data_IF_030407876929
#
_entry.id   IF_030407876929
#
_cell.length_a   1.000
_cell.length_b   1.000
_cell.length_c   1.000
_cell.angle_alpha   90.00
_cell.angle_beta   90.00
_cell.angle_gamma   90.00
#
_symmetry.space_group_name_H-M   'P 1'
#
loop_
_entity.id
_entity.type
_entity.pdbx_description
1 polymer ?
#
# COMPACT_ATOMS: atom_id res chain seq x y z
N UNK A 1 -1.48 -44.75 -51.24
CA UNK A 1 -0.32 -42.91 -52.12
C UNK A 1 -2.15 -42.65 -51.98
N UNK A 2 -2.26 -41.00 -50.81
CA UNK A 2 -3.56 -40.72 -51.02
C UNK A 2 -3.35 -39.79 -51.94
N UNK A 3 -4.20 -39.18 -52.85
CA UNK A 3 -4.23 -38.98 -54.24
C UNK A 3 -4.35 -37.24 -53.58
N UNK A 4 -3.27 -36.32 -54.32
CA UNK A 4 -3.05 -35.16 -54.24
C UNK A 4 -4.85 -34.27 -54.39
N UNK A 5 -5.83 -34.64 -54.98
CA UNK A 5 -6.86 -34.20 -54.66
C UNK A 5 -7.52 -34.06 -53.30
N UNK A 6 -7.32 -34.96 -52.67
CA UNK A 6 -7.64 -35.81 -51.37
C UNK A 6 -7.02 -35.19 -50.56
N UNK A 7 -5.54 -34.71 -50.78
CA UNK A 7 -4.83 -33.72 -49.60
C UNK A 7 -5.14 -32.27 -49.87
N UNK A 8 -5.80 -32.19 -50.91
CA UNK A 8 -5.97 -30.52 -51.03
C UNK A 8 -7.50 -30.23 -50.58
N UNK A 9 -8.46 -30.96 -50.45
CA UNK A 9 -9.54 -30.99 -49.49
C UNK A 9 -9.25 -31.01 -47.91
N UNK A 10 -8.13 -31.95 -47.81
CA UNK A 10 -8.12 -32.12 -46.03
C UNK A 10 -7.40 -30.85 -45.61
N UNK A 11 -6.68 -30.12 -46.56
CA UNK A 11 -5.99 -29.02 -45.81
C UNK A 11 -6.59 -28.27 -46.18
N UNK A 12 -8.22 -28.12 -47.24
CA UNK A 12 -9.05 -27.32 -46.99
C UNK A 12 -9.39 -27.01 -45.79
N UNK A 13 -10.40 -28.13 -45.26
CA UNK A 13 -10.98 -28.42 -44.01
C UNK A 13 -10.27 -28.17 -43.07
N UNK A 14 -8.84 -28.69 -42.72
CA UNK A 14 -8.66 -28.05 -41.29
C UNK A 14 -8.07 -26.62 -41.54
N UNK A 15 -7.73 -25.73 -42.11
CA UNK A 15 -7.77 -24.39 -42.75
C UNK A 15 -9.18 -23.90 -42.05
N UNK A 16 -10.11 -24.68 -41.98
CA UNK A 16 -11.15 -23.82 -41.44
C UNK A 16 -11.73 -24.27 -39.93
N UNK A 17 -11.07 -25.41 -39.68
CA UNK A 17 -11.53 -26.18 -38.44
C UNK A 17 -10.65 -25.48 -37.08
N UNK A 18 -11.54 -24.21 -36.38
CA UNK A 18 -10.99 -23.71 -35.31
C UNK A 18 -10.14 -24.81 -34.32
N UNK A 19 -8.49 -24.20 -34.06
CA UNK A 19 -8.40 -24.84 -33.29
C UNK A 19 -8.66 -25.38 -31.92
N UNK A 20 -8.59 -26.56 -31.14
CA UNK A 20 -9.42 -26.98 -29.86
C UNK A 20 -8.99 -26.10 -28.90
N UNK A 21 -7.47 -25.48 -29.00
CA UNK A 21 -6.38 -24.39 -27.98
C UNK A 21 -7.46 -23.33 -28.01
N UNK A 22 -7.88 -22.83 -29.16
CA UNK A 22 -8.32 -21.28 -29.16
C UNK A 22 -9.56 -21.49 -28.66
N UNK A 23 -10.69 -22.26 -28.72
CA UNK A 23 -11.89 -22.55 -28.05
C UNK A 23 -11.52 -22.51 -26.73
N UNK A 24 -9.99 -23.17 -26.03
CA UNK A 24 -10.01 -23.31 -24.39
C UNK A 24 -9.73 -22.08 -23.85
N UNK A 25 -8.86 -21.50 -24.42
CA UNK A 25 -8.55 -20.27 -24.44
C UNK A 25 -9.85 -19.11 -24.28
N UNK A 26 -10.46 -19.10 -25.20
CA UNK A 26 -11.88 -18.23 -25.35
C UNK A 26 -12.75 -18.46 -23.25
N UNK A 27 -12.70 -19.90 -23.23
CA UNK A 27 -13.44 -20.39 -22.47
C UNK A 27 -12.87 -20.26 -21.39
N UNK A 28 -11.19 -20.42 -20.93
CA UNK A 28 -10.77 -19.59 -20.08
C UNK A 28 -10.56 -18.22 -19.57
N UNK A 29 -10.89 -17.41 -20.69
CA UNK A 29 -10.66 -16.09 -20.49
C UNK A 29 -12.08 -15.51 -19.74
N UNK A 30 -13.43 -15.84 -20.42
CA UNK A 30 -14.80 -16.00 -20.42
C UNK A 30 -14.86 -16.45 -18.76
N UNK A 31 -13.99 -17.42 -18.28
CA UNK A 31 -14.74 -17.66 -16.65
C UNK A 31 -13.65 -17.07 -15.96
N UNK A 32 -12.35 -16.47 -16.38
CA UNK A 32 -11.88 -15.27 -15.55
C UNK A 32 -12.85 -14.03 -15.56
N UNK A 33 -13.20 -13.61 -16.81
CA UNK A 33 -13.62 -12.78 -16.39
C UNK A 33 -15.08 -12.15 -15.80
N UNK A 34 -15.85 -13.19 -16.06
CA UNK A 34 -17.21 -13.74 -15.17
C UNK A 34 -16.47 -13.69 -13.85
N UNK A 35 -15.48 -14.54 -13.65
CA UNK A 35 -15.10 -14.28 -11.76
C UNK A 35 -15.09 -13.05 -11.35
N UNK A 36 -14.39 -12.50 -11.98
CA UNK A 36 -13.62 -10.88 -12.13
C UNK A 36 -15.02 -9.81 -11.82
N UNK A 37 -15.70 -10.41 -12.68
CA UNK A 37 -17.14 -9.14 -12.51
C UNK A 37 -18.00 -9.66 -11.40
N UNK A 38 -18.19 -10.93 -11.47
CA UNK A 38 -18.89 -11.33 -9.94
C UNK A 38 -18.60 -11.41 -8.89
N UNK A 39 -17.05 -11.51 -8.18
CA UNK A 39 -16.54 -10.69 -7.33
C UNK A 39 -16.47 -9.37 -7.26
N UNK A 40 -16.43 -8.48 -8.60
CA UNK A 40 -16.66 -7.31 -8.28
C UNK A 40 -18.00 -6.86 -7.77
N UNK A 41 -18.85 -7.75 -8.20
CA UNK A 41 -20.69 -7.60 -7.96
C UNK A 41 -20.74 -7.54 -6.34
N UNK A 42 -19.93 -8.56 -5.66
CA UNK A 42 -20.03 -9.31 -4.75
C UNK A 42 -19.33 -8.08 -3.59
N UNK A 43 -18.55 -7.66 -4.23
CA UNK A 43 -17.95 -6.73 -3.09
C UNK A 43 -18.49 -5.40 -3.08
N UNK A 44 -18.79 -4.93 -3.93
CA UNK A 44 -19.60 -4.28 -4.14
C UNK A 44 -21.05 -4.08 -3.18
N UNK A 45 -21.68 -5.09 -3.67
CA UNK A 45 -23.01 -5.72 -2.57
C UNK A 45 -22.78 -5.40 -1.14
N UNK A 46 -21.66 -6.47 -1.16
CA UNK A 46 -21.03 -6.25 0.86
C UNK A 46 -20.39 -4.76 1.08
N UNK A 47 -19.97 -4.27 0.04
CA UNK A 47 -20.01 -2.32 1.08
C UNK A 47 -21.16 -2.15 1.18
N UNK A 48 -21.75 -2.24 0.33
CA UNK A 48 -23.39 -1.21 0.50
C UNK A 48 -24.21 -2.13 2.11
N UNK A 49 -23.90 -2.69 1.47
CA UNK A 49 -24.89 -3.49 2.62
C UNK A 49 -24.02 -3.38 4.07
N UNK A 50 -22.94 -3.03 4.19
CA UNK A 50 -22.17 -2.69 5.84
C UNK A 50 -22.81 -1.01 5.63
N UNK A 51 -22.26 -0.41 4.52
CA UNK A 51 -22.62 1.03 4.58
C UNK A 51 -24.35 1.52 5.16
N UNK A 52 -25.13 0.40 4.94
CA UNK A 52 -26.67 0.85 5.26
C UNK A 52 -26.84 -0.19 6.58
N UNK A 53 -26.11 -0.94 7.26
CA UNK A 53 -25.75 -1.33 8.43
C UNK A 53 -25.34 -0.37 9.99
N UNK A 54 -23.96 0.54 9.15
CA UNK A 54 -23.74 1.49 9.80
C UNK A 54 -24.59 2.50 9.79
N UNK A 55 -25.33 3.09 8.80
CA UNK A 55 -26.28 3.60 9.31
C UNK A 55 -27.71 3.35 10.12
N UNK A 56 -28.41 2.25 10.04
CA UNK A 56 -29.33 1.80 10.79
C UNK A 56 -29.16 0.71 12.02
N UNK A 57 -28.08 0.58 12.27
CA UNK A 57 -27.40 0.49 13.67
C UNK A 57 -27.62 1.40 14.77
N UNK A 58 -28.42 1.03 15.66
CA UNK A 58 -28.91 2.14 17.36
C UNK A 58 -27.90 1.63 18.11
N UNK A 59 -26.95 0.29 17.55
CA UNK A 59 -25.59 -0.34 18.97
C UNK A 59 -24.78 0.84 18.05
N UNK A 60 -23.85 1.59 19.50
CA UNK A 60 -22.75 1.96 19.18
C UNK A 60 -21.27 1.00 19.02
N UNK A 61 -21.70 -0.45 19.79
CA UNK A 61 -20.43 -0.68 19.67
C UNK A 61 -20.58 -2.01 18.08
N UNK A 62 -21.89 -1.66 18.04
CA UNK A 62 -21.80 -2.35 16.56
C UNK A 62 -21.57 -1.55 15.60
N UNK A 63 -22.13 -1.12 15.65
CA UNK A 63 -21.55 0.13 14.91
C UNK A 63 -19.52 0.53 14.66
N UNK A 64 -19.04 0.60 15.31
CA UNK A 64 -17.40 0.59 15.67
C UNK A 64 -16.90 -0.62 14.76
N UNK A 65 -17.60 -1.83 15.01
CA UNK A 65 -17.41 -3.00 14.68
C UNK A 65 -17.43 -3.16 12.99
N UNK A 66 -18.76 -2.57 12.78
CA UNK A 66 -18.86 -1.97 11.19
C UNK A 66 -17.61 -1.40 10.62
N UNK A 67 -17.33 -0.38 11.06
CA UNK A 67 -16.55 1.03 10.59
C UNK A 67 -15.08 0.34 10.68
N UNK A 68 -15.15 -0.40 11.89
CA UNK A 68 -13.44 -1.51 11.43
C UNK A 68 -13.53 -2.30 10.61
N UNK A 69 -14.37 -2.96 10.04
CA UNK A 69 -14.25 -3.92 9.31
C UNK A 69 -14.03 -2.95 7.55
N UNK A 70 -14.89 -1.92 7.45
CA UNK A 70 -14.47 -1.28 6.43
C UNK A 70 -12.86 -0.55 6.06
N UNK A 71 -12.27 -0.27 7.40
CA UNK A 71 -11.60 0.54 7.79
C UNK A 71 -10.25 -0.23 7.43
N UNK A 72 -10.24 -1.84 7.64
CA UNK A 72 -9.47 -2.35 7.82
C UNK A 72 -10.08 -3.99 7.99
N UNK A 73 -10.32 -3.81 6.54
CA UNK A 73 -10.47 -5.59 6.07
C UNK A 73 -9.98 -6.88 6.25
N UNK A 74 -10.42 -7.60 7.44
CA UNK A 74 -10.22 -9.07 7.56
C UNK A 74 -9.05 -9.61 6.63
N UNK A 75 -9.70 -9.43 5.14
CA UNK A 75 -8.91 -10.33 4.34
C UNK A 75 -7.65 -9.25 3.41
N UNK A 76 -7.20 -8.43 4.58
CA UNK A 76 -6.34 -7.06 4.06
C UNK A 76 -6.42 -6.59 3.01
N UNK A 77 -5.64 -6.00 1.50
CA UNK A 77 -6.05 -5.59 1.00
C UNK A 77 -4.62 -5.55 -0.28
N UNK A 78 -4.80 -5.75 -1.88
CA UNK A 78 -3.60 -5.32 -2.68
C UNK A 78 -3.39 -3.78 -3.33
N UNK A 79 -2.88 -3.97 -3.01
CA UNK A 79 -2.36 -2.85 -3.67
C UNK A 79 -1.90 -2.95 -5.15
N UNK A 80 -1.86 -1.50 -5.37
CA UNK A 80 -1.67 -1.45 -7.40
C UNK A 80 -0.46 -2.24 -7.66
N UNK A 81 0.40 -2.14 -7.05
CA UNK A 81 1.80 -2.24 -7.46
C UNK A 81 2.33 -3.18 -6.97
N UNK A 82 3.79 -3.90 -7.69
CA UNK A 82 4.25 -5.01 -7.51
C UNK A 82 5.72 -4.79 -7.15
N UNK A 83 6.18 -6.49 -6.17
CA UNK A 83 7.33 -6.45 -5.66
C UNK A 83 8.21 -6.70 -7.15
N UNK A 84 8.11 -7.02 -7.85
CA UNK A 84 9.14 -7.10 -9.06
C UNK A 84 10.15 -7.46 -8.06
N UNK A 85 11.55 -6.85 -8.16
CA UNK A 85 13.19 -7.17 -7.81
C UNK A 85 13.28 -6.24 -6.30
N UNK A 86 12.21 -5.33 -6.27
CA UNK A 86 12.44 -4.56 -4.81
C UNK A 86 13.31 -5.43 -3.67
N UNK A 87 12.54 -6.34 -3.35
CA UNK A 87 12.71 -6.85 -2.05
C UNK A 87 14.38 -7.04 -1.98
N UNK A 88 15.14 -7.88 -3.24
CA UNK A 88 16.53 -8.43 -3.59
C UNK A 88 16.92 -7.27 -3.66
N UNK A 89 16.86 -5.76 -4.54
CA UNK A 89 17.54 -4.59 -4.40
C UNK A 89 17.68 -4.22 -3.22
N UNK A 90 17.10 -3.97 -2.25
CA UNK A 90 17.12 -3.58 -0.70
C UNK A 90 18.34 -4.59 0.09
N UNK A 91 18.23 -6.05 -0.24
CA UNK A 91 18.82 -6.86 0.43
C UNK A 91 20.41 -6.37 -0.57
N UNK A 92 20.85 -6.27 -1.64
CA UNK A 92 21.70 -6.23 -2.21
C UNK A 92 22.63 -4.78 -1.99
N UNK A 93 21.72 -3.74 -1.89
CA UNK A 93 21.97 -2.34 -1.51
C UNK A 93 22.76 -2.17 0.27
N UNK A 94 22.31 -3.33 0.97
CA UNK A 94 22.67 -3.15 2.05
C UNK A 94 21.32 -2.09 3.13
N UNK A 95 20.60 -1.70 2.53
CA UNK A 95 19.06 -0.86 3.50
C UNK A 95 18.53 -2.29 3.70
N UNK A 96 18.46 -3.69 3.72
CA UNK A 96 18.16 -4.13 5.08
C UNK A 96 19.07 -5.00 4.83
N UNK A 97 19.46 -5.69 6.11
CA UNK A 97 20.36 -6.58 6.64
C UNK A 97 19.48 -7.57 6.81
N UNK A 98 19.61 -9.26 5.97
CA UNK A 98 18.84 -10.29 6.00
C UNK A 98 18.92 -11.26 7.47
N UNK A 99 19.58 -10.86 8.06
CA UNK A 99 20.01 -11.65 9.43
C UNK A 99 19.31 -10.79 10.39
N UNK A 100 19.29 -9.68 10.58
CA UNK A 100 18.60 -8.71 11.41
C UNK A 100 17.09 -8.30 11.04
N UNK A 101 16.26 -9.15 10.11
CA UNK A 101 15.42 -8.76 9.68
C UNK A 101 14.60 -10.01 9.65
N UNK A 102 15.39 -11.03 9.78
CA UNK A 102 14.68 -12.45 9.77
C UNK A 102 14.75 -12.66 11.57
N UNK A 103 15.44 -12.13 12.01
CA UNK A 103 15.64 -11.81 13.60
C UNK A 103 14.29 -11.47 14.49
N UNK A 104 14.14 -10.00 13.82
CA UNK A 104 13.02 -9.02 13.72
C UNK A 104 11.61 -10.04 13.74
N UNK A 105 11.30 -10.63 12.46
CA UNK A 105 10.18 -11.50 11.87
C UNK A 105 10.62 -12.70 12.77
N UNK A 106 11.55 -13.43 13.52
CA UNK A 106 11.37 -14.69 13.79
C UNK A 106 10.15 -15.43 14.50
N UNK A 107 9.45 -14.53 15.28
CA UNK A 107 8.46 -14.93 15.76
C UNK A 107 6.92 -14.99 14.67
N UNK A 108 7.15 -14.45 13.64
CA UNK A 108 6.07 -13.97 12.79
C UNK A 108 5.92 -15.15 11.76
N UNK A 109 5.42 -16.34 11.36
CA UNK A 109 5.07 -17.17 10.59
C UNK A 109 4.37 -16.16 9.11
N UNK A 110 3.94 -15.08 9.55
CA UNK A 110 3.70 -14.30 7.86
C UNK A 110 4.81 -13.33 7.29
N UNK A 111 5.14 -12.81 8.31
CA UNK A 111 6.33 -11.86 7.88
C UNK A 111 7.77 -13.24 7.16
N UNK A 112 8.34 -13.66 7.51
CA UNK A 112 8.99 -14.91 7.30
C UNK A 112 8.22 -15.45 5.62
N UNK A 113 7.07 -15.79 5.20
CA UNK A 113 6.63 -16.27 4.40
C UNK A 113 7.14 -14.97 3.34
N UNK A 114 6.13 -14.12 3.70
CA UNK A 114 6.49 -12.34 3.01
C UNK A 114 8.41 -12.44 2.57
N UNK A 115 8.77 -12.67 3.31
CA UNK A 115 10.60 -12.76 3.06
C UNK A 115 10.93 -13.62 2.54
N UNK A 116 10.28 -14.85 2.41
CA UNK A 116 10.33 -15.84 1.53
C UNK A 116 10.54 -15.72 -0.49
N UNK A 117 9.52 -15.17 -0.04
CA UNK A 117 8.11 -14.87 -1.30
C UNK A 117 8.85 -13.79 -2.39
N UNK A 118 9.88 -12.61 -1.23
CA UNK A 118 9.15 -10.88 -1.68
C UNK A 118 11.04 -10.65 -1.81
N UNK A 119 11.53 -11.04 -0.79
CA UNK A 119 12.82 -10.33 -0.44
C UNK A 119 13.83 -11.30 -1.14
N UNK A 120 13.92 -12.79 -1.14
CA UNK A 120 14.85 -13.56 -2.06
C UNK A 120 15.17 -14.11 -3.54
N UNK A 121 14.02 -13.24 -4.05
CA UNK A 121 13.75 -13.84 -5.54
C UNK A 121 13.02 -12.18 -6.09
N UNK A 122 12.98 -12.24 -7.41
CA UNK A 122 11.77 -11.54 -8.40
C UNK A 122 10.43 -11.96 -8.67
N UNK A 123 9.34 -11.41 -7.82
CA UNK A 123 7.85 -11.69 -7.78
C UNK A 123 7.24 -10.89 -8.75
N UNK A 124 6.28 -11.30 -9.19
CA UNK A 124 5.36 -10.55 -10.00
C UNK A 124 4.23 -10.25 -9.35
N UNK A 125 3.96 -11.16 -8.09
CA UNK A 125 3.38 -10.43 -7.05
C UNK A 125 2.72 -9.18 -6.86
N UNK A 126 1.65 -8.60 -6.83
CA UNK A 126 1.36 -7.27 -6.38
C UNK A 126 1.89 -7.73 -4.49
N UNK A 127 2.32 -5.93 -3.95
CA UNK A 127 1.84 -5.96 -2.66
C UNK A 127 0.93 -6.37 -2.06
N UNK A 128 0.74 -6.75 -1.12
CA UNK A 128 -0.62 -6.67 -0.39
C UNK A 128 -0.28 -6.34 1.15
N UNK A 129 -1.29 -6.14 2.10
CA UNK A 129 -1.47 -5.68 3.23
C UNK A 129 -2.83 -5.88 4.19
N UNK A 130 -2.19 -6.26 4.87
CA UNK A 130 -3.37 -6.83 5.75
C UNK A 130 -2.83 -6.67 8.12
N UNK A 131 -3.60 -6.46 8.18
CA UNK A 131 -3.29 -6.51 9.86
C UNK A 131 -2.03 -7.52 10.46
N UNK A 132 -1.63 -9.34 9.82
CA UNK A 132 -0.56 -9.46 10.25
C UNK A 132 0.58 -9.27 9.36
N UNK A 133 0.85 -8.71 8.30
CA UNK A 133 2.00 -8.16 7.84
C UNK A 133 2.11 -6.62 7.50
N UNK A 134 1.20 -5.41 8.42
CA UNK A 134 1.13 -4.21 8.74
C UNK A 134 2.71 -3.93 8.78
N UNK A 135 3.20 -4.45 9.88
CA UNK A 135 4.79 -4.57 10.73
C UNK A 135 6.09 -4.77 9.48
N UNK A 136 6.10 -5.56 9.01
CA UNK A 136 6.72 -5.80 7.82
C UNK A 136 6.76 -5.17 6.15
N UNK A 137 5.57 -4.69 5.96
CA UNK A 137 5.05 -3.46 5.33
C UNK A 137 5.60 -2.44 5.82
N UNK A 138 5.46 -1.98 6.60
CA UNK A 138 6.30 -0.22 6.81
C UNK A 138 7.36 -0.59 7.14
N UNK A 139 8.26 -1.23 7.53
CA UNK A 139 9.39 -1.33 7.28
C UNK A 139 10.30 -1.94 6.04
N UNK A 140 9.86 -2.61 5.55
CA UNK A 140 9.76 -2.58 3.89
C UNK A 140 9.71 -2.01 2.91
N UNK A 141 8.84 -0.56 3.07
CA UNK A 141 8.69 0.37 2.15
C UNK A 141 9.60 1.56 3.03
N UNK A 142 9.46 1.31 3.92
CA UNK A 142 10.40 2.44 4.82
C UNK A 142 12.28 2.46 4.47
N UNK A 143 12.54 1.13 4.27
CA UNK A 143 14.12 0.74 3.73
C UNK A 143 13.91 1.39 2.29
N UNK A 144 12.96 1.37 1.24
CA UNK A 144 13.24 1.33 -0.06
C UNK A 144 12.93 3.33 -0.09
N UNK A 145 11.68 4.01 0.61
CA UNK A 145 11.95 4.90 0.62
C UNK A 145 13.69 5.67 1.54
N UNK A 146 13.95 5.38 1.90
CA UNK A 146 15.11 5.70 2.45
C UNK A 146 16.18 5.55 1.87
N UNK A 147 16.37 4.15 1.20
CA UNK A 147 18.22 3.90 0.40
C UNK A 147 17.77 4.89 -1.14
N UNK A 148 16.44 4.36 -1.99
CA UNK A 148 16.12 4.61 -3.32
C UNK A 148 16.61 6.71 -3.35
N UNK A 149 17.10 6.89 -4.55
CA UNK A 149 17.11 8.35 -4.83
C UNK A 149 16.70 9.08 -4.96
N UNK A 150 16.51 9.93 -4.30
CA UNK A 150 15.10 10.63 -4.28
C UNK A 150 15.29 12.69 -4.43
N UNK A 151 15.08 13.48 -5.12
CA UNK A 151 14.66 14.82 -5.31
C UNK A 151 14.25 15.44 -3.65
N UNK A 152 13.41 14.69 -2.99
CA UNK A 152 12.47 15.07 -2.32
C UNK A 152 13.80 15.15 -0.74
N UNK A 153 14.57 13.82 -0.90
CA UNK A 153 15.28 13.48 0.11
C UNK A 153 16.78 14.60 0.09
N UNK A 154 16.74 14.39 -1.32
CA UNK A 154 18.16 15.72 -1.67
C UNK A 154 18.23 16.67 -1.76
N UNK A 155 16.62 17.54 -1.84
CA UNK A 155 16.48 18.68 -2.18
C UNK A 155 15.74 19.17 -1.61
N UNK A 156 14.10 18.33 -0.51
CA UNK A 156 13.81 18.96 0.12
C UNK A 156 13.90 19.41 1.35
N UNK A 157 12.54 19.17 2.38
CA UNK A 157 12.04 19.62 3.27
C UNK A 157 13.20 19.13 4.50
N UNK A 158 13.32 17.90 4.72
CA UNK A 158 14.71 17.12 5.36
C UNK A 158 15.93 17.80 5.05
N UNK A 159 16.26 17.68 3.74
CA UNK A 159 17.63 18.48 3.66
C UNK A 159 17.65 19.86 3.94
N UNK A 160 16.99 21.02 4.14
CA UNK A 160 16.80 22.18 4.22
C UNK A 160 16.38 22.75 6.02
N UNK A 161 15.69 21.73 6.49
CA UNK A 161 15.43 21.84 7.82
C UNK A 161 16.48 21.44 8.79
N UNK A 162 17.07 19.85 8.15
CA UNK A 162 18.25 18.99 9.01
C UNK A 162 19.59 20.06 8.67
N UNK A 163 19.44 21.72 7.98
CA UNK A 163 20.91 22.21 7.94
C UNK A 163 21.85 21.21 7.41
N UNK A 164 21.58 19.97 6.63
CA UNK A 164 22.39 19.43 6.03
C UNK A 164 22.85 18.08 7.34
N UNK A 165 22.44 18.05 8.32
CA UNK A 165 22.62 16.35 9.22
C UNK A 165 21.13 16.28 9.05
N UNK A 166 20.84 15.12 8.14
CA UNK A 166 19.49 14.34 7.82
C UNK A 166 19.72 13.36 8.95
N UNK A 167 20.57 12.75 9.84
CA UNK A 167 20.45 11.97 10.58
C UNK A 167 19.81 11.91 11.49
N UNK A 168 19.20 13.67 12.03
CA UNK A 168 18.93 13.39 13.57
C UNK A 168 17.80 12.75 13.39
N UNK A 169 16.60 12.87 11.99
CA UNK A 169 15.23 12.40 12.13
C UNK A 169 15.18 10.96 12.45
N UNK A 170 13.54 10.51 12.75
CA UNK A 170 13.48 9.18 12.82
C UNK A 170 13.23 8.63 12.03
N UNK A 171 13.30 8.96 10.96
CA UNK A 171 13.50 8.02 9.56
C UNK A 171 14.85 7.25 9.04
N UNK A 172 15.64 8.21 9.71
CA UNK A 172 17.42 7.62 9.36
C UNK A 172 17.68 7.61 10.51
N UNK A 173 17.65 8.02 11.67
CA UNK A 173 18.07 7.99 13.22
C UNK A 173 17.61 6.75 13.94
N UNK A 174 16.53 6.25 13.41
CA UNK A 174 15.83 5.31 14.28
C UNK A 174 16.01 4.35 13.06
N UNK A 175 16.48 4.14 12.04
CA UNK A 175 16.74 2.98 11.34
C UNK A 175 18.12 2.12 11.49
N UNK A 176 17.83 0.78 11.65
CA UNK A 176 18.83 0.05 12.71
C UNK A 176 19.00 -1.73 11.92
N UNK A 177 17.86 -1.34 11.00
CA UNK A 177 17.80 -3.01 10.10
C UNK A 177 18.93 -3.01 8.52
N UNK A 178 19.58 -2.04 8.92
CA UNK A 178 20.31 -1.95 7.02
C UNK A 178 21.71 -2.76 7.84
N UNK A 179 22.56 -3.33 7.41
CA UNK A 179 23.91 -4.03 7.00
C UNK A 179 25.06 -2.42 6.78
N UNK A 180 24.65 -1.51 6.75
CA UNK A 180 25.24 -0.42 6.90
C UNK A 180 24.73 0.92 7.43
N UNK A 181 25.69 1.79 7.92
CA UNK A 181 25.05 2.77 8.52
C UNK A 181 24.04 3.35 7.63
N UNK A 182 22.90 4.30 8.36
CA UNK A 182 21.81 4.94 7.41
C UNK A 182 22.34 6.12 6.75
N UNK A 183 23.96 6.70 7.26
CA UNK A 183 24.47 7.75 6.51
C UNK A 183 24.88 7.17 4.96
N UNK A 184 25.14 5.78 5.29
CA UNK A 184 25.75 5.53 3.68
C UNK A 184 24.16 5.18 2.38
N UNK A 185 23.57 4.73 3.18
CA UNK A 185 22.08 4.51 2.76
C UNK A 185 21.21 5.48 2.21
N UNK A 186 21.14 6.17 3.31
CA UNK A 186 20.35 7.74 2.41
C UNK A 186 20.68 8.08 1.12
N UNK A 187 19.31 8.30 0.34
CA UNK A 187 19.37 8.44 -1.36
C UNK A 187 20.56 7.88 -1.93
N UNK A 188 21.02 6.80 -1.50
CA UNK A 188 22.40 6.03 -1.95
C UNK A 188 22.08 5.49 -3.39
N UNK A 189 20.95 4.87 -3.86
CA UNK A 189 20.87 3.84 -4.89
C UNK A 189 19.19 4.10 -5.38
N UNK A 190 19.89 3.96 -7.30
CA UNK A 190 18.51 4.58 -8.35
C UNK A 190 17.94 2.94 -8.21
N UNK A 191 16.94 2.96 -7.20
CA UNK A 191 16.33 1.63 -7.38
C UNK A 191 15.34 1.86 -8.20
N UNK A 192 14.47 2.98 -7.73
CA UNK A 192 13.47 3.37 -9.21
C UNK A 192 13.95 4.57 -9.55
N UNK A 193 13.99 4.75 -10.96
CA UNK A 193 14.38 5.63 -11.97
C UNK A 193 13.03 6.29 -12.32
N UNK A 194 12.72 7.29 -12.28
CA UNK A 194 11.73 8.07 -12.69
C UNK A 194 11.95 9.35 -13.68
N UNK A 195 11.34 9.52 -14.56
CA UNK A 195 11.44 10.45 -15.97
C UNK A 195 10.73 12.44 -14.25
N UNK A 196 11.71 13.12 -15.56
CA UNK A 196 11.12 14.43 -14.45
C UNK A 196 9.31 14.98 -14.31
N UNK A 197 8.74 14.49 -15.19
CA UNK A 197 7.44 14.69 -15.24
C UNK A 197 6.50 13.39 -14.11
N UNK A 198 7.69 12.01 -13.95
CA UNK A 198 7.01 11.01 -12.62
C UNK A 198 7.61 11.63 -11.44
N UNK A 199 8.80 12.47 -11.34
CA UNK A 199 9.33 13.11 -10.06
C UNK A 199 8.46 14.19 -9.42
N UNK A 200 7.70 15.01 -10.38
CA UNK A 200 6.86 16.45 -9.69
C UNK A 200 5.31 15.58 -9.35
N UNK A 201 5.22 14.62 -10.12
CA UNK A 201 3.99 14.02 -9.65
C UNK A 201 4.43 13.35 -8.12
N UNK A 202 5.36 12.56 -8.12
CA UNK A 202 5.91 11.99 -6.93
C UNK A 202 5.78 13.58 -5.76
N UNK A 203 6.42 14.57 -6.18
CA UNK A 203 6.29 15.57 -5.33
C UNK A 203 5.20 16.04 -4.94
N UNK A 204 3.96 16.18 -6.37
CA UNK A 204 2.67 16.80 -5.50
C UNK A 204 1.37 15.82 -5.03
N UNK A 205 1.95 14.43 -4.43
CA UNK A 205 0.93 13.53 -4.03
C UNK A 205 1.80 13.87 -2.70
N UNK A 206 2.87 13.58 -2.12
CA UNK A 206 3.83 13.55 -1.09
C UNK A 206 3.74 14.68 -0.36
N UNK A 207 3.24 15.97 -1.18
CA UNK A 207 2.98 17.16 -0.07
C UNK A 207 1.87 17.15 0.32
N UNK A 208 0.45 16.44 0.01
CA UNK A 208 -0.90 16.67 0.09
C UNK A 208 -1.08 15.26 1.37
N UNK A 209 0.06 14.12 1.56
CA UNK A 209 -0.31 12.89 2.12
C UNK A 209 0.33 13.31 3.66
N UNK A 210 -0.96 13.13 4.70
CA UNK A 210 -0.14 13.05 5.86
C UNK A 210 -0.64 11.89 6.83
N UNK A 211 0.04 11.72 7.80
CA UNK A 211 -0.01 10.38 9.00
C UNK A 211 -0.20 10.74 9.84
N UNK A 212 -0.82 10.48 10.96
CA UNK A 212 -1.51 10.64 12.61
C UNK A 212 -0.12 10.66 13.52
N UNK A 213 0.83 10.11 13.21
CA UNK A 213 2.22 10.36 14.14
C UNK A 213 2.71 11.92 13.87
N UNK A 214 2.47 12.20 13.02
CA UNK A 214 3.64 13.69 12.78
C UNK A 214 2.64 15.14 11.66
N UNK A 215 2.85 16.39 12.23
CA UNK A 215 2.72 16.89 11.92
C UNK A 215 3.04 17.53 10.01
N UNK A 216 3.86 16.94 9.63
CA UNK A 216 4.65 16.95 8.21
C UNK A 216 4.15 16.25 7.45
N UNK A 217 4.02 16.54 6.42
CA UNK A 217 3.10 15.71 4.89
C UNK A 217 4.46 14.85 4.43
N UNK A 218 3.98 14.07 3.45
CA UNK A 218 5.16 12.89 2.83
C UNK A 218 6.51 13.43 2.32
N UNK A 219 6.13 14.80 2.02
CA UNK A 219 7.36 15.65 1.35
C UNK A 219 8.77 16.02 2.01
N UNK A 220 8.31 15.84 3.50
CA UNK A 220 8.74 15.96 5.27
C UNK A 220 8.64 14.84 5.45
N UNK A 221 9.60 13.15 4.67
CA UNK A 221 9.26 11.90 5.38
C UNK A 221 10.27 11.69 6.91
N UNK A 222 10.06 12.71 7.88
CA UNK A 222 10.67 12.33 9.13
C UNK A 222 10.45 11.15 9.13
N UNK A 223 9.46 10.72 10.11
CA UNK A 223 9.09 9.55 10.61
C UNK A 223 9.57 8.60 9.69
N UNK A 224 9.27 6.84 10.00
CA UNK A 224 9.26 5.75 9.26
C UNK A 224 7.89 5.56 8.68
N UNK A 225 7.18 5.85 8.91
CA UNK A 225 5.77 6.00 8.69
C UNK A 225 5.90 7.10 6.96
N UNK A 226 6.62 8.12 7.38
CA UNK A 226 6.39 9.21 6.26
C UNK A 226 7.59 8.54 4.98
N UNK A 227 8.66 7.67 5.28
CA UNK A 227 9.58 7.41 4.29
C UNK A 227 9.24 6.05 3.68
N UNK A 228 8.23 5.19 4.41
CA UNK A 228 7.59 4.53 4.10
C UNK A 228 6.65 4.78 2.85
N UNK A 229 5.61 5.59 3.38
CA UNK A 229 4.98 6.24 1.87
C UNK A 229 5.22 6.80 1.48
N UNK A 230 6.76 7.40 1.16
CA UNK A 230 7.43 8.15 0.35
C UNK A 230 8.01 6.18 -0.68
N UNK A 231 8.42 5.63 -0.16
CA UNK A 231 9.28 4.35 -0.94
C UNK A 231 7.94 3.68 -1.92
N UNK A 232 6.34 3.94 -1.27
CA UNK A 232 5.45 3.37 -2.00
C UNK A 232 5.01 4.49 -3.26
N UNK A 233 5.04 5.87 -2.85
CA UNK A 233 4.29 6.81 -4.29
C UNK A 233 5.58 6.55 -5.06
N UNK A 234 6.89 6.45 -4.73
CA UNK A 234 7.86 6.31 -5.77
C UNK A 234 7.82 5.88 -7.16
N UNK A 235 7.75 4.03 -6.27
CA UNK A 235 7.11 2.69 -6.59
C UNK A 235 6.08 2.56 -7.59
N UNK A 236 5.23 3.04 -7.34
CA UNK A 236 3.77 3.43 -7.63
C UNK A 236 4.05 4.34 -8.75
N UNK A 237 4.00 5.85 -9.11
CA UNK A 237 4.17 6.67 -10.06
C UNK A 237 5.27 5.74 -11.12
N UNK A 238 6.61 5.31 -10.40
CA UNK A 238 7.43 4.19 -11.38
C UNK A 238 6.56 3.37 -12.28
N UNK A 239 5.71 2.48 -11.87
CA UNK A 239 4.75 1.36 -12.34
C UNK A 239 4.14 2.15 -13.37
N UNK A 240 2.98 3.36 -13.19
CA UNK A 240 2.48 4.05 -14.18
C UNK A 240 0.95 3.98 -13.34
N UNK A 241 0.75 3.45 -12.03
CA UNK A 241 -0.38 3.86 -11.30
C UNK A 241 -0.96 5.17 -11.48
N UNK A 242 -2.15 5.20 -11.70
CA UNK A 242 -3.04 6.58 -11.53
C UNK A 242 -2.72 7.19 -10.43
N UNK A 243 -3.07 8.53 -10.21
CA UNK A 243 -2.49 9.03 -8.86
C UNK A 243 -4.13 9.32 -7.71
N UNK A 244 -5.18 8.88 -8.14
CA UNK A 244 -6.19 8.27 -7.51
C UNK A 244 -6.03 6.83 -7.06
N UNK A 245 -5.58 6.19 -7.94
CA UNK A 245 -5.31 4.66 -7.14
C UNK A 245 -4.16 5.02 -5.85
N UNK A 246 -3.21 5.54 -6.36
CA UNK A 246 -2.05 5.56 -5.38
C UNK A 246 -2.78 6.23 -4.06
N UNK A 247 -3.52 7.39 -4.00
CA UNK A 247 -4.09 8.02 -2.73
C UNK A 247 -5.17 7.26 -2.01
N UNK A 248 -5.78 6.43 -3.05
CA UNK A 248 -6.93 4.91 -2.47
C UNK A 248 -5.71 3.95 -1.71
N UNK A 249 -4.53 3.00 -2.07
CA UNK A 249 -3.51 2.64 -1.21
C UNK A 249 -2.70 3.31 -0.54
N UNK A 250 -2.37 4.49 -0.36
CA UNK A 250 -2.00 4.89 0.73
C UNK A 250 -2.55 5.71 1.85
N UNK A 251 -3.73 5.87 1.70
CA UNK A 251 -5.43 5.67 2.72
C UNK A 251 -5.58 4.16 3.52
N UNK A 252 -5.33 3.34 2.46
CA UNK A 252 -5.25 1.48 3.07
C UNK A 252 -4.20 1.63 3.81
N UNK A 253 -2.53 1.99 3.41
CA UNK A 253 -1.35 1.69 4.00
C UNK A 253 -1.26 2.41 5.62
N UNK A 254 -1.99 3.48 5.25
CA UNK A 254 -2.18 4.47 6.55
C UNK A 254 -3.29 3.73 7.95
N UNK A 255 -4.72 2.89 7.19
CA UNK A 255 -5.53 2.60 8.17
C UNK A 255 -5.04 1.12 8.90
N UNK A 256 -3.90 0.52 8.26
CA UNK A 256 -3.54 -0.66 8.61
C UNK A 256 -2.21 -0.17 9.51
N UNK A 257 -1.32 1.06 9.52
CA UNK A 257 -0.57 1.36 10.08
C UNK A 257 -0.75 2.18 11.60
N UNK A 258 -2.13 2.76 11.17
CA UNK A 258 -3.01 3.53 12.37
C UNK A 258 -4.70 3.18 12.24
N UNK A 259 -4.51 2.02 12.98
CA UNK A 259 -6.25 1.56 13.07
C UNK A 259 -7.05 2.28 13.62
N UNK A 260 -6.94 2.77 14.86
CA UNK A 260 -7.11 3.47 15.78
C UNK A 260 -7.77 4.60 14.94
N UNK A 261 -6.90 5.61 14.63
CA UNK A 261 -6.79 6.46 13.70
C UNK A 261 -7.73 6.83 13.04
N UNK A 262 -8.01 5.86 12.21
CA UNK A 262 -8.72 5.52 11.06
C UNK A 262 -10.35 4.89 11.15
N UNK A 263 -10.34 4.51 12.07
CA UNK A 263 -11.65 3.98 12.93
C UNK A 263 -12.33 5.03 13.17
N UNK A 264 -11.67 5.97 14.67
CA UNK A 264 -12.35 7.32 14.72
C UNK A 264 -12.78 8.47 13.31
N UNK A 265 -11.76 8.43 12.47
CA UNK A 265 -11.57 8.78 10.92
C UNK A 265 -13.26 8.33 10.12
N UNK A 266 -13.02 7.20 10.53
CA UNK A 266 -14.52 6.91 9.88
C UNK A 266 -15.66 7.10 10.76
N UNK A 267 -15.89 7.26 12.12
CA UNK A 267 -16.53 7.07 12.79
C UNK A 267 -17.27 9.30 12.74
N UNK A 268 -16.01 9.79 12.66
CA UNK A 268 -16.03 10.93 12.68
C UNK A 268 -17.15 11.44 11.33
N UNK A 269 -16.88 10.85 9.79
CA UNK A 269 -17.00 10.91 8.94
C UNK A 269 -18.86 10.65 8.60
N UNK A 270 -18.91 9.39 9.60
CA UNK A 270 -19.97 8.95 9.82
C UNK A 270 -21.15 9.43 10.58
N UNK A 271 -20.77 10.15 11.41
CA UNK A 271 -21.55 11.93 11.96
C UNK A 271 -22.06 12.75 11.28
N UNK A 272 -21.41 12.76 10.11
CA UNK A 272 -21.83 13.65 8.85
C UNK A 272 -22.24 13.14 8.06
N UNK A 273 -22.76 12.07 7.99
CA UNK A 273 -23.92 11.37 7.32
C UNK A 273 -22.65 10.83 5.31
N UNK A 274 -21.41 10.72 5.50
CA UNK A 274 -20.49 10.68 4.44
C UNK A 274 -20.00 8.93 5.39
N UNK A 275 -20.83 7.75 4.24
CA UNK A 275 -20.13 6.59 4.53
C UNK A 275 -18.56 6.52 3.71
N UNK A 276 -17.87 5.69 4.81
CA UNK A 276 -16.50 5.31 4.44
C UNK A 276 -15.49 5.24 3.26
N UNK A 277 -16.89 4.34 2.42
CA UNK A 277 -16.26 4.39 1.30
C UNK A 277 -16.85 4.94 0.22
N UNK A 278 -17.71 6.26 0.60
CA UNK A 278 -17.39 7.42 0.09
C UNK A 278 -16.28 8.65 -0.04
N UNK A 279 -15.98 8.52 1.37
CA UNK A 279 -14.84 9.41 1.82
C UNK A 279 -13.40 9.79 1.04
N UNK A 280 -13.69 11.26 -0.02
CA UNK A 280 -12.00 10.88 -0.77
C UNK A 280 -10.77 10.47 -0.18
N UNK A 281 -10.05 10.24 -0.56
CA UNK A 281 -8.72 9.41 -0.13
C UNK A 281 -7.62 10.29 0.34
N UNK A 282 -7.93 11.64 -0.68
CA UNK A 282 -6.91 12.82 -0.65
C UNK A 282 -7.12 13.55 0.37
N UNK A 283 -8.72 13.64 0.23
CA UNK A 283 -9.24 14.59 1.86
C UNK A 283 -9.13 13.78 3.39
N UNK A 284 -8.94 12.31 2.87
CA UNK A 284 -8.59 11.69 4.32
C UNK A 284 -7.80 11.49 4.74
N UNK A 285 -6.35 11.52 3.89
CA UNK A 285 -5.18 12.04 4.03
C UNK A 285 -4.52 13.28 4.21
N UNK A 286 -5.22 14.14 4.10
CA UNK A 286 -5.08 15.66 4.36
C UNK A 286 -4.79 16.20 5.69
N UNK A 287 -3.77 17.01 5.75
CA UNK A 287 -3.52 17.40 7.11
C UNK A 287 -5.01 17.75 8.13
N UNK A 288 -5.76 18.05 7.35
CA UNK A 288 -6.89 18.23 8.53
C UNK A 288 -7.37 17.22 9.03
N UNK A 289 -7.38 16.21 8.95
CA UNK A 289 -7.57 14.35 9.35
C UNK A 289 -6.19 13.66 9.56
N UNK A 290 -5.69 13.62 8.95
CA UNK A 290 -4.25 12.72 9.28
C UNK A 290 -2.74 13.40 10.07
N UNK A 291 -3.11 14.86 9.71
CA UNK A 291 -1.78 15.06 10.56
C UNK A 291 -1.79 14.71 12.33
N UNK A 292 -1.11 15.01 12.83
CA UNK A 292 -1.17 14.84 14.53
C UNK A 292 -1.83 15.63 15.47
N UNK A 293 -2.25 16.95 14.51
CA UNK A 293 -3.24 17.65 15.13
C UNK A 293 -4.95 17.51 14.35
N UNK A 294 -4.70 16.84 13.36
CA UNK A 294 -5.91 17.01 12.65
C UNK A 294 -6.32 15.48 13.16
N UNK A 295 -5.54 14.63 13.50
CA UNK A 295 -5.78 13.04 14.27
C UNK A 295 -6.31 13.18 15.70
N UNK A 296 -5.81 14.59 16.13
CA UNK A 296 -6.34 14.89 17.57
C UNK A 296 -7.16 15.43 17.47
N UNK A 297 -7.71 16.14 16.51
CA UNK A 297 -9.32 16.95 16.77
C UNK A 297 -9.83 15.60 16.60
N UNK A 298 -10.22 15.16 15.41
CA UNK A 298 -10.68 14.12 15.26
C UNK A 298 -10.61 13.14 16.04
N UNK A 299 -10.21 12.65 16.98
CA UNK A 299 -10.42 11.57 18.44
C UNK A 299 -10.81 12.54 19.19
N UNK A 300 -11.22 13.91 19.25
CA UNK A 300 -11.60 14.71 20.68
C UNK A 300 -12.87 14.95 19.72
N UNK A 301 -13.69 14.64 18.93
CA UNK A 301 -14.79 14.62 18.24
C UNK A 301 -15.26 13.67 17.68
N UNK A 302 -15.02 12.28 18.77
CA UNK A 302 -15.18 11.04 18.56
C UNK A 302 -15.44 10.35 19.93
N UNK A 303 -14.37 11.18 20.75
CA UNK A 303 -14.50 10.40 22.26
C UNK A 303 -15.29 10.40 23.05
N UNK A 304 -16.46 10.27 23.09
CA UNK A 304 -17.47 10.20 23.43
C UNK A 304 -18.58 9.06 22.61
N UNK A 305 -18.05 8.27 21.59
CA UNK A 305 -18.57 7.74 20.70
C UNK A 305 -18.96 5.93 21.16
N UNK A 306 -19.49 4.78 22.31
CA UNK A 306 -18.74 3.71 23.07
C UNK A 306 -18.00 2.86 22.24
N UNK A 307 -17.39 1.91 22.35
CA UNK A 307 -16.78 1.30 21.86
C UNK A 307 -15.31 1.44 20.98
N UNK A 308 -15.04 2.88 20.64
CA UNK A 308 -14.26 3.02 19.81
C UNK A 308 -12.35 2.70 20.38
N UNK A 309 -12.44 1.37 21.11
CA UNK A 309 -10.68 1.03 21.51
C UNK A 309 -10.83 0.08 20.43
N UNK A 310 -9.74 0.66 19.64
CA UNK A 310 -9.12 -0.45 18.69
C UNK A 310 -7.82 -0.78 19.06
N UNK A 311 -7.12 -1.98 18.84
CA UNK A 311 -5.94 -2.21 18.87
C UNK A 311 -5.32 -1.58 18.09
N UNK A 312 -3.65 -0.82 18.43
CA UNK A 312 -2.95 -0.13 17.65
C UNK A 312 -1.81 -0.89 16.93
N UNK A 313 -1.83 -0.44 15.91
CA UNK A 313 -0.92 -1.20 14.59
C UNK A 313 0.57 -0.75 15.31
N UNK A 314 1.62 -1.76 14.60
CA UNK A 314 2.99 -1.94 15.26
C UNK A 314 3.87 -1.12 14.57
N UNK A 315 3.95 -0.10 14.65
CA UNK A 315 4.88 1.08 14.43
C UNK A 315 6.29 0.97 14.62
N UNK A 316 7.07 -0.13 15.04
CA UNK A 316 8.70 -0.02 15.58
C UNK A 316 9.23 -1.05 14.04
N UNK A 317 10.96 -0.65 14.06
CA UNK A 317 11.53 -1.75 14.09
C UNK A 317 12.03 -2.30 14.95
#
# INVERSE_FOLDING_TARGET
MISKKLQKKIKKLLAKVIPLWLVMILLLNSILATGFVQYYIMKKNFNAQLSALAQTTKNPEELVQILKQKVIPQKGYRLAVKWNDIGKQLLESGAIDKTKYEELFAQDPIAKKEMAAHMMSTSNDSMTINESNSRFMVNTLWALGLVNKSKILEEGSMKTYGKGDVMGFASTGGWTLGSKPTSELYSSREIIKLTSEQQELVKKIALTVYRPCCGNSTEFPDCNHGMAALGYIELAVAQGVGEKEIYRDLLRLNSFWFPQQYVELAAYFNQQNVSWDKVDAKVALGSQYSSAQGAQQVHQAVQNVPGLNVKQGGCGA
#
